data_IF_207829015434
#
_entry.id   IF_207829015434
#
_cell.length_a   1.000
_cell.length_b   1.000
_cell.length_c   1.000
_cell.angle_alpha   90.00
_cell.angle_beta   90.00
_cell.angle_gamma   90.00
#
_symmetry.space_group_name_H-M   'P 1'
#
loop_
_entity.id
_entity.type
_entity.pdbx_description
1 polymer ?
#
# COMPACT_ATOMS: atom_id res chain seq x y z
N UNK A 1 23.74 13.05 6.61
CA UNK A 1 24.35 12.19 7.96
C UNK A 1 23.46 11.60 8.30
N UNK A 2 23.95 9.99 8.29
CA UNK A 2 23.01 9.12 8.59
C UNK A 2 22.50 8.87 10.32
N UNK A 3 21.05 9.65 11.04
CA UNK A 3 20.78 9.33 12.09
C UNK A 3 20.14 7.95 12.48
N UNK A 4 20.73 7.18 13.44
CA UNK A 4 20.05 6.34 14.20
C UNK A 4 18.81 6.43 14.90
N UNK A 5 17.43 6.30 14.50
CA UNK A 5 16.16 6.70 15.17
C UNK A 5 16.30 5.32 16.59
N UNK A 6 15.18 5.10 17.61
CA UNK A 6 15.08 4.35 18.48
C UNK A 6 14.48 2.98 17.64
N UNK A 7 14.76 1.85 18.26
CA UNK A 7 13.45 0.46 17.82
C UNK A 7 12.43 0.81 18.31
N UNK A 8 11.58 0.09 17.30
CA UNK A 8 10.36 0.02 17.64
C UNK A 8 9.64 -1.55 17.81
N UNK A 9 9.25 -2.10 18.38
CA UNK A 9 9.21 -3.37 19.03
C UNK A 9 8.28 -4.08 18.24
N UNK A 10 8.27 -5.42 17.20
CA UNK A 10 7.51 -6.00 16.06
C UNK A 10 6.49 -6.87 17.25
N UNK A 11 5.66 -7.22 16.90
CA UNK A 11 5.06 -8.86 17.08
C UNK A 11 5.64 -10.25 16.55
N UNK A 12 6.76 -9.26 15.84
CA UNK A 12 7.03 -10.37 15.28
C UNK A 12 8.37 -10.40 13.76
N UNK A 13 8.86 -10.75 13.50
CA UNK A 13 10.07 -10.78 12.54
C UNK A 13 9.20 -10.39 11.17
N UNK A 14 9.49 -9.22 10.63
CA UNK A 14 9.41 -8.66 8.75
C UNK A 14 9.83 -9.62 7.98
N UNK A 15 8.10 -10.23 7.22
CA UNK A 15 8.69 -11.12 6.09
C UNK A 15 10.03 -10.51 5.08
N UNK A 16 10.75 -12.08 4.66
CA UNK A 16 11.80 -11.72 3.70
C UNK A 16 11.05 -11.51 2.17
N UNK A 17 10.43 -10.56 2.08
CA UNK A 17 10.21 -9.82 0.89
C UNK A 17 10.36 -8.31 0.67
N UNK A 18 10.66 -8.22 -0.76
CA UNK A 18 10.73 -6.78 -0.99
C UNK A 18 9.58 -6.69 -0.89
N UNK A 19 8.90 -4.88 -0.12
CA UNK A 19 8.26 -3.86 -0.32
C UNK A 19 7.33 -4.81 1.27
N UNK A 20 7.83 -4.95 2.26
CA UNK A 20 7.34 -5.99 3.44
C UNK A 20 7.02 -4.80 4.64
N UNK A 21 7.51 -3.38 3.83
CA UNK A 21 7.44 -2.18 5.17
C UNK A 21 6.96 -0.86 4.08
N UNK A 22 5.98 0.10 4.46
CA UNK A 22 5.83 1.36 4.50
C UNK A 22 5.59 1.70 5.28
N UNK A 23 5.77 3.34 5.56
CA UNK A 23 5.92 4.41 6.43
C UNK A 23 5.21 5.52 5.77
N UNK A 24 4.14 5.91 6.72
CA UNK A 24 3.04 7.06 6.66
C UNK A 24 3.28 7.92 7.99
N UNK A 25 4.85 9.27 7.44
CA UNK A 25 4.53 10.18 8.23
C UNK A 25 3.19 10.85 8.41
N UNK A 26 2.73 11.41 9.14
CA UNK A 26 1.70 12.33 9.75
C UNK A 26 2.17 13.74 10.57
N UNK A 27 3.34 14.53 10.00
CA UNK A 27 3.96 15.64 10.90
C UNK A 27 3.37 16.59 11.21
N UNK A 28 1.58 16.75 11.25
CA UNK A 28 0.62 17.26 11.90
C UNK A 28 0.13 16.67 12.97
N UNK A 29 0.35 15.92 13.09
CA UNK A 29 0.05 14.71 14.22
C UNK A 29 1.33 14.09 15.29
N UNK A 30 2.51 14.69 14.80
CA UNK A 30 3.76 14.00 15.66
C UNK A 30 3.73 12.39 15.56
N UNK A 31 3.34 12.01 14.59
CA UNK A 31 3.17 10.25 14.70
C UNK A 31 3.63 9.73 13.58
N UNK A 32 4.41 8.93 13.33
CA UNK A 32 4.45 7.98 12.29
C UNK A 32 3.70 6.45 11.99
N UNK A 33 3.14 6.28 11.08
CA UNK A 33 2.85 5.14 11.25
C UNK A 33 3.35 3.96 9.81
N UNK A 34 3.86 2.69 10.37
CA UNK A 34 4.54 1.69 10.19
C UNK A 34 3.91 0.42 10.19
N UNK A 35 3.92 0.03 8.84
CA UNK A 35 3.10 -1.21 8.00
C UNK A 35 3.88 -2.32 7.42
N UNK A 36 3.90 -3.26 8.65
CA UNK A 36 5.31 -4.33 8.49
C UNK A 36 4.76 -6.01 7.71
N UNK A 37 4.82 -6.41 6.71
CA UNK A 37 4.44 -7.30 6.24
C UNK A 37 5.45 -8.82 7.35
N UNK A 38 4.56 -9.21 8.13
CA UNK A 38 5.10 -10.17 8.93
C UNK A 38 3.96 -11.78 8.61
N UNK A 39 4.88 -12.53 8.32
CA UNK A 39 3.98 -14.08 8.07
C UNK A 39 2.86 -13.90 7.35
N UNK A 40 1.94 -14.59 7.34
CA UNK A 40 0.44 -14.78 6.57
C UNK A 40 -0.35 -12.79 6.83
N UNK A 41 0.12 -12.21 7.47
CA UNK A 41 -0.33 -11.13 8.71
C UNK A 41 0.47 -10.03 7.97
N UNK A 42 -0.26 -8.57 8.06
CA UNK A 42 0.50 -7.65 8.08
C UNK A 42 0.01 -6.73 9.89
N UNK A 43 1.23 -6.25 10.69
CA UNK A 43 1.06 -5.53 11.41
C UNK A 43 1.63 -3.45 11.18
N UNK A 44 0.24 -3.22 11.36
CA UNK A 44 0.21 -1.65 11.68
C UNK A 44 0.87 -1.39 12.96
N UNK A 45 1.63 -0.28 12.74
CA UNK A 45 2.07 0.55 14.29
C UNK A 45 2.45 2.22 14.35
N UNK A 46 1.76 2.64 15.18
CA UNK A 46 2.16 4.01 15.12
C UNK A 46 3.13 4.50 16.45
N UNK A 47 4.03 5.52 15.58
CA UNK A 47 4.61 6.07 17.18
C UNK A 47 4.96 6.96 17.18
N UNK A 48 4.98 7.67 18.46
CA UNK A 48 5.13 9.39 18.63
C UNK A 48 6.53 9.79 18.36
N UNK A 49 7.00 10.64 18.44
CA UNK A 49 9.16 11.11 18.47
C UNK A 49 9.59 9.91 19.41
N UNK A 50 10.54 9.94 19.30
CA UNK A 50 11.33 9.13 19.62
C UNK A 50 11.08 7.29 19.77
N UNK A 51 10.43 7.39 19.38
CA UNK A 51 9.57 5.91 18.87
C UNK A 51 8.82 5.18 20.25
N UNK A 52 8.36 5.84 20.69
CA UNK A 52 7.05 4.90 21.63
C UNK A 52 6.25 5.23 20.95
N UNK A 53 5.83 3.33 21.10
CA UNK A 53 4.56 2.86 20.05
C UNK A 53 3.39 3.37 21.04
N UNK A 54 2.49 3.90 20.05
CA UNK A 54 1.07 4.32 20.89
C UNK A 54 0.05 3.38 20.08
N UNK A 55 -0.26 2.87 19.59
CA UNK A 55 -1.28 1.47 18.66
C UNK A 55 -0.65 0.60 17.91
N UNK A 56 -1.23 -0.68 17.76
CA UNK A 56 -0.87 -1.30 17.14
C UNK A 56 -2.03 -2.32 16.50
N UNK A 57 -1.99 -2.99 15.02
CA UNK A 57 -3.22 -3.53 14.91
C UNK A 57 -2.62 -4.37 14.09
N UNK A 58 -3.36 -6.10 14.09
CA UNK A 58 -3.19 -7.39 13.17
C UNK A 58 -4.53 -6.39 11.57
N UNK A 59 -3.62 -6.68 10.31
CA UNK A 59 -4.49 -6.93 9.18
C UNK A 59 -4.02 -8.05 8.98
N UNK A 60 -5.00 -8.87 8.17
CA UNK A 60 -5.21 -10.40 7.55
C UNK A 60 -5.36 -10.84 6.41
N UNK A 61 -4.82 -11.36 5.35
CA UNK A 61 -5.81 -11.15 4.01
C UNK A 61 -7.02 -11.75 4.15
N UNK A 62 -7.80 -11.37 3.59
CA UNK A 62 -9.12 -11.99 3.32
C UNK A 62 -8.94 -13.27 2.00
N UNK A 63 -9.79 -14.11 2.97
CA UNK A 63 -9.98 -15.33 2.30
C UNK A 63 -10.94 -15.26 1.22
N UNK A 64 -9.99 -16.17 -0.15
CA UNK A 64 -11.34 -15.93 -1.34
C UNK A 64 -11.05 -17.33 -1.71
N UNK A 65 -11.75 -17.61 -3.13
CA UNK A 65 -11.98 -18.92 -3.39
C UNK A 65 -9.99 -19.71 -3.87
N UNK A 66 -10.10 -21.14 -2.74
CA UNK A 66 -8.46 -21.58 -3.05
C UNK A 66 -8.16 -21.75 -1.77
N UNK A 67 -7.37 -22.82 -1.79
CA UNK A 67 -6.71 -24.01 -0.88
C UNK A 67 -5.94 -23.41 -0.34
N UNK A 68 -4.68 -22.68 -1.10
CA UNK A 68 -3.48 -22.01 -0.57
C UNK A 68 -3.80 -21.14 0.91
N UNK A 69 -2.53 -20.87 1.82
CA UNK A 69 -2.73 -20.05 2.80
C UNK A 69 -3.07 -18.27 2.21
N UNK A 70 -3.81 -17.21 2.45
CA UNK A 70 -3.44 -16.13 1.77
C UNK A 70 -2.47 -15.36 2.50
N UNK A 71 -1.17 -15.70 1.44
CA UNK A 71 0.22 -14.82 1.56
C UNK A 71 -0.11 -13.48 1.49
N UNK A 72 0.22 -12.52 2.19
CA UNK A 72 0.62 -11.27 2.01
C UNK A 72 1.56 -10.59 1.19
N UNK A 73 1.68 -9.90 0.05
CA UNK A 73 2.71 -9.86 -0.77
C UNK A 73 3.18 -8.82 -0.30
N UNK A 74 2.38 -7.81 -0.31
CA UNK A 74 3.41 -5.89 0.17
C UNK A 74 1.82 -5.52 0.84
N UNK A 75 2.03 -4.32 1.62
CA UNK A 75 1.51 -3.36 2.65
C UNK A 75 1.91 -2.05 2.37
N UNK A 76 1.42 -1.04 1.81
CA UNK A 76 1.57 0.26 1.31
C UNK A 76 0.45 1.22 1.76
N UNK A 77 0.75 2.69 2.15
CA UNK A 77 -0.20 3.72 2.25
C UNK A 77 0.40 4.26 0.80
N UNK A 78 -1.17 4.25 0.20
CA UNK A 78 -1.40 5.47 -0.79
C UNK A 78 -2.08 6.85 -0.52
N UNK A 79 -0.90 8.08 -0.85
CA UNK A 79 -1.21 9.23 -0.51
C UNK A 79 -2.07 9.71 -1.44
N UNK A 80 -3.60 10.17 -1.35
CA UNK A 80 -3.82 11.04 -2.63
C UNK A 80 -4.18 11.86 -2.02
N UNK A 81 -4.79 13.37 -3.22
CA UNK A 81 -5.41 14.51 -2.94
C UNK A 81 -5.77 15.00 -2.10
N UNK A 82 -7.12 14.64 -1.95
CA UNK A 82 -8.13 14.22 -0.91
C UNK A 82 -8.34 12.61 -0.02
N UNK A 83 -7.73 12.15 0.19
CA UNK A 83 -7.15 10.97 1.71
C UNK A 83 -6.25 9.96 1.05
N UNK A 84 -6.39 9.04 2.10
CA UNK A 84 -5.23 8.24 2.32
C UNK A 84 -5.62 7.05 2.49
N UNK A 85 -5.02 5.91 1.65
CA UNK A 85 -5.89 4.12 1.82
C UNK A 85 -4.39 3.63 2.12
N UNK A 86 -4.97 2.77 2.85
CA UNK A 86 -3.90 1.49 3.00
C UNK A 86 -3.88 0.47 2.53
N UNK A 87 -3.07 0.12 1.56
CA UNK A 87 -3.55 -0.65 1.02
C UNK A 87 -2.62 -2.27 1.07
N UNK A 88 -3.26 -3.15 0.63
CA UNK A 88 -2.94 -4.75 1.30
C UNK A 88 -3.11 -5.64 0.06
N UNK A 89 -1.87 -6.12 -0.69
CA UNK A 89 -1.73 -6.70 -1.57
C UNK A 89 -1.67 -8.20 -1.35
N UNK A 90 -2.11 -9.55 -2.24
CA UNK A 90 -2.04 -10.97 -1.35
C UNK A 90 -1.68 -11.61 -2.30
N UNK A 91 -1.71 -13.11 -2.27
CA UNK A 91 -1.87 -14.14 -3.01
C UNK A 91 -4.03 -14.33 -3.75
N UNK A 92 -4.59 -13.58 -2.89
CA UNK A 92 -5.74 -13.90 -3.02
C UNK A 92 -6.44 -12.51 -3.97
N UNK A 93 -5.80 -11.57 -3.76
CA UNK A 93 -6.28 -9.76 -3.81
C UNK A 93 -5.70 -8.61 -2.96
N UNK A 94 -6.81 -7.43 -3.44
CA UNK A 94 -6.28 -6.61 -3.38
C UNK A 94 -7.44 -6.28 -1.97
N UNK A 95 -6.92 -5.59 -0.78
CA UNK A 95 -7.54 -4.67 -0.09
C UNK A 95 -7.15 -3.50 0.01
N UNK A 96 -8.69 -2.59 0.25
CA UNK A 96 -8.06 -1.12 0.61
C UNK A 96 -8.86 -0.84 2.14
N UNK A 97 -8.08 -0.61 2.79
CA UNK A 97 -8.52 -0.08 4.03
C UNK A 97 -8.56 1.71 4.26
N UNK A 98 -9.20 2.49 5.15
CA UNK A 98 -8.92 3.30 6.13
C UNK A 98 -7.62 3.64 6.71
N UNK A 99 -7.03 4.67 6.43
CA UNK A 99 -5.44 5.14 6.56
C UNK A 99 -4.97 4.08 8.08
N UNK A 100 -6.04 3.84 9.28
CA UNK A 100 -5.16 3.40 10.15
C UNK A 100 -5.86 1.75 10.14
N UNK A 101 -6.22 1.42 9.30
CA UNK A 101 -6.16 -0.03 8.62
C UNK A 101 -7.89 -0.57 9.84
N UNK A 102 -8.31 0.16 9.97
CA UNK A 102 -9.56 -0.13 10.77
C UNK A 102 -10.50 -0.98 9.95
N UNK A 103 -11.11 -0.28 8.95
CA UNK A 103 -11.96 -0.34 8.43
C UNK A 103 -11.94 -0.36 6.34
N UNK A 104 -11.83 -1.96 6.21
CA UNK A 104 -11.63 -2.26 5.23
C UNK A 104 -12.50 -1.45 3.54
N UNK A 105 -12.51 -0.72 2.76
CA UNK A 105 -13.20 -0.11 2.15
C UNK A 105 -13.42 -0.77 0.65
N UNK A 106 -12.33 -1.68 0.22
CA UNK A 106 -12.75 -2.12 -0.91
C UNK A 106 -12.15 -3.45 -0.88
N UNK A 107 -12.31 -4.58 -1.84
CA UNK A 107 -11.64 -5.46 -1.97
C UNK A 107 -11.74 -5.95 -3.41
N UNK A 108 -10.91 -6.37 -4.31
CA UNK A 108 -10.86 -7.30 -5.69
C UNK A 108 -10.09 -8.72 -5.35
N UNK A 109 -10.93 -9.37 -5.58
CA UNK A 109 -10.33 -11.09 -5.91
C UNK A 109 -9.81 -11.10 -6.88
N UNK A 110 -8.34 -12.17 -7.12
CA UNK A 110 -7.21 -12.27 -8.09
C UNK A 110 -8.25 -13.73 -8.61
N UNK A 111 -8.96 -13.53 -9.55
CA UNK A 111 -8.96 -14.59 -10.70
C UNK A 111 -7.60 -15.13 -10.88
N UNK A 112 -7.73 -16.45 -10.79
CA UNK A 112 -6.73 -17.36 -11.34
C UNK A 112 -6.91 -18.12 -12.50
N UNK A 113 -8.47 -18.10 -13.37
CA UNK A 113 -8.98 -18.47 -14.30
C UNK A 113 -8.25 -20.04 -14.81
N UNK A 114 -7.98 -19.90 -15.51
CA UNK A 114 -7.63 -21.30 -16.26
C UNK A 114 -5.42 -21.26 -15.85
N UNK A 115 -5.31 -20.67 -14.84
CA UNK A 115 -3.52 -20.52 -14.61
C UNK A 115 -3.86 -21.82 -14.11
N UNK A 116 -2.88 -22.72 -14.79
CA UNK A 116 -2.33 -24.07 -14.46
C UNK A 116 -2.16 -23.94 -13.10
N UNK A 117 -2.46 -25.24 -12.01
CA UNK A 117 -2.44 -25.42 -10.69
C UNK A 117 -0.31 -25.08 -10.62
N UNK A 118 0.56 -24.86 -11.04
CA UNK A 118 1.56 -24.70 -11.10
C UNK A 118 2.09 -22.84 -10.63
N UNK A 119 1.06 -21.88 -10.94
CA UNK A 119 1.43 -20.48 -11.46
C UNK A 119 1.29 -19.90 -10.37
N UNK A 120 1.95 -19.28 -8.90
CA UNK A 120 1.52 -18.56 -7.67
C UNK A 120 0.97 -17.42 -8.69
N UNK A 121 -0.60 -17.34 -8.26
CA UNK A 121 -1.20 -16.10 -8.45
C UNK A 121 -0.70 -15.05 -7.06
N UNK A 122 -0.77 -13.69 -7.29
CA UNK A 122 -0.05 -12.40 -6.50
C UNK A 122 -0.53 -11.46 -7.29
N UNK A 123 -1.13 -10.53 -6.15
CA UNK A 123 -0.76 -9.06 -6.35
C UNK A 123 0.32 -8.17 -5.59
N UNK A 124 0.96 -7.55 -6.38
CA UNK A 124 2.39 -6.50 -6.17
C UNK A 124 2.74 -5.52 -6.67
N UNK A 125 3.09 -4.77 -5.92
CA UNK A 125 3.99 -2.89 -6.38
C UNK A 125 2.57 -2.84 -6.70
N UNK A 126 2.54 -1.89 -5.57
CA UNK A 126 1.92 -0.69 -5.43
C UNK A 126 1.75 0.96 -5.17
N UNK A 127 1.64 1.69 -6.27
CA UNK A 127 1.52 2.75 -6.82
C UNK A 127 0.40 3.48 -6.68
N UNK A 128 0.87 5.02 -6.54
CA UNK A 128 -0.36 6.10 -6.24
C UNK A 128 -0.24 6.87 -7.39
N UNK A 129 -0.83 7.50 -8.03
CA UNK A 129 -1.01 8.65 -9.00
C UNK A 129 -2.19 9.29 -8.89
N UNK A 130 -2.15 10.72 -9.00
CA UNK A 130 -2.96 11.41 -8.68
C UNK A 130 -4.30 11.28 -7.77
N UNK A 131 -5.77 10.22 -8.35
CA UNK A 131 -6.95 10.15 -7.89
C UNK A 131 -6.48 8.25 -7.88
N UNK A 132 -5.55 7.89 -8.66
CA UNK A 132 -5.48 6.33 -8.90
C UNK A 132 -4.87 5.23 -8.05
N UNK A 133 -5.39 4.75 -7.89
CA UNK A 133 -4.09 3.32 -7.38
C UNK A 133 -3.96 2.29 -8.47
N UNK A 134 -2.41 2.06 -8.68
CA UNK A 134 -2.19 0.95 -9.31
C UNK A 134 -1.38 -0.28 -8.86
N UNK A 135 -1.98 -1.41 -9.56
CA UNK A 135 -1.22 -3.01 -8.51
C UNK A 135 -1.34 -3.50 -9.63
N UNK A 136 0.10 -4.10 -9.46
CA UNK A 136 0.74 -5.12 -10.55
C UNK A 136 -0.08 -6.53 -9.98
N UNK A 137 0.25 -7.29 -10.84
CA UNK A 137 -0.18 -8.81 -10.58
C UNK A 137 0.70 -9.97 -11.54
N UNK A 138 0.49 -11.65 -11.12
CA UNK A 138 1.36 -11.85 -11.78
C UNK A 138 1.40 -12.01 -13.27
N UNK A 139 0.20 -12.09 -13.67
CA UNK A 139 0.11 -11.85 -15.41
C UNK A 139 1.14 -11.02 -15.81
N UNK A 140 1.39 -10.02 -15.11
CA UNK A 140 1.98 -8.67 -15.96
C UNK A 140 0.55 -7.44 -16.12
N UNK A 141 -0.10 -7.67 -15.81
CA UNK A 141 -0.70 -6.82 -15.74
C UNK A 141 -1.03 -5.66 -14.68
N UNK A 142 -1.45 -4.46 -14.68
CA UNK A 142 -1.56 -3.17 -13.57
C UNK A 142 -2.95 -3.16 -13.74
N UNK A 143 -3.56 -3.20 -12.71
CA UNK A 143 -5.14 -2.92 -12.31
C UNK A 143 -5.02 -0.99 -12.16
N UNK A 144 -5.40 -0.52 -12.55
CA UNK A 144 -5.57 0.68 -11.90
C UNK A 144 -7.09 1.02 -11.29
N UNK A 145 -7.21 1.30 -10.36
CA UNK A 145 -8.43 1.63 -9.57
C UNK A 145 -8.77 3.24 -9.43
N UNK A 146 -9.55 3.98 -9.66
CA UNK A 146 -10.54 5.14 -9.82
C UNK A 146 -10.99 4.93 -7.92
N UNK A 147 -10.07 6.09 -7.09
CA UNK A 147 -10.43 7.10 -6.14
C UNK A 147 -11.17 7.69 -6.11
N UNK A 148 -12.44 7.52 -5.34
CA UNK A 148 -13.32 8.88 -5.77
C UNK A 148 -13.22 9.90 -4.20
N UNK A 149 -13.02 11.13 -4.63
CA UNK A 149 -12.78 11.83 -3.83
C UNK A 149 -14.01 12.32 -2.96
N UNK A 150 -15.13 11.48 -2.93
CA UNK A 150 -16.25 11.53 -2.19
C UNK A 150 -16.81 10.11 -1.88
N UNK A 151 -17.58 9.46 -0.80
CA UNK A 151 -17.84 8.56 -0.88
C UNK A 151 -17.22 6.91 -1.14
N UNK A 152 -17.90 5.58 -0.63
CA UNK A 152 -17.25 4.36 -0.81
C UNK A 152 -17.25 4.08 -2.09
N UNK A 153 -17.21 4.32 -3.36
CA UNK A 153 -17.12 3.64 -4.51
C UNK A 153 -16.32 3.68 -5.35
N UNK A 154 -14.68 2.82 -4.73
CA UNK A 154 -13.89 2.75 -5.36
C UNK A 154 -14.03 1.39 -6.78
N UNK A 155 -13.55 1.79 -7.75
CA UNK A 155 -13.95 0.83 -9.34
C UNK A 155 -12.58 0.68 -9.59
N UNK A 156 -12.27 -1.01 -10.53
CA UNK A 156 -11.40 -0.86 -11.07
C UNK A 156 -11.72 -0.42 -12.64
N UNK A 157 -11.00 0.66 -13.25
CA UNK A 157 -10.76 1.65 -14.27
C UNK A 157 -10.72 1.39 -15.46
N UNK A 158 -9.12 0.39 -15.06
CA UNK A 158 -8.58 0.39 -16.52
C UNK A 158 -7.96 -1.42 -15.79
N UNK A 159 -7.47 -1.64 -17.08
CA UNK A 159 -6.47 -3.14 -16.91
C UNK A 159 -5.32 -2.75 -18.00
N UNK A 160 -4.16 -2.42 -17.80
CA UNK A 160 -3.46 -2.04 -18.59
C UNK A 160 -2.69 -3.35 -18.61
N UNK A 161 -2.50 -3.88 -19.71
CA UNK A 161 -1.40 -5.26 -20.05
C UNK A 161 -0.01 -4.66 -21.06
N UNK A 162 0.60 -5.13 -20.89
CA UNK A 162 2.28 -5.09 -21.73
C UNK A 162 3.09 -6.01 -21.60
N UNK A 163 3.61 -5.92 -20.19
CA UNK A 163 4.28 -6.76 -19.53
C UNK A 163 4.47 -8.36 -20.06
N UNK A 164 5.12 -9.35 -20.33
CA UNK A 164 5.57 -10.39 -20.81
C UNK A 164 5.59 -11.46 -19.29
N UNK A 165 5.78 -10.77 -18.02
CA UNK A 165 5.78 -11.11 -17.33
C UNK A 165 5.23 -10.87 -15.57
N UNK A 166 5.51 -11.36 -14.77
CA UNK A 166 4.96 -10.78 -13.03
C UNK A 166 5.25 -9.59 -12.79
N UNK A 167 4.55 -8.50 -12.81
CA UNK A 167 5.11 -7.24 -12.02
C UNK A 167 5.18 -7.40 -10.88
N UNK A 168 6.14 -7.01 -10.31
CA UNK A 168 7.38 -7.36 -9.15
C UNK A 168 7.20 -6.30 -8.60
N UNK A 169 7.23 -4.84 -8.94
CA UNK A 169 7.26 -3.80 -8.18
C UNK A 169 6.59 -2.08 -8.98
N UNK A 170 6.21 -1.44 -8.54
CA UNK A 170 5.76 -0.10 -9.32
C UNK A 170 5.75 1.14 -8.12
N UNK A 171 6.47 1.95 -9.46
CA UNK A 171 6.72 3.32 -8.88
C UNK A 171 6.17 4.35 -8.78
N UNK A 172 5.15 5.38 -8.40
CA UNK A 172 4.89 6.80 -8.59
C UNK A 172 6.15 7.79 -8.88
N UNK A 173 5.78 9.06 -9.34
CA UNK A 173 6.94 10.21 -9.10
C UNK A 173 6.66 10.65 -8.00
N UNK A 174 7.21 11.17 -7.09
CA UNK A 174 6.64 11.61 -6.14
C UNK A 174 5.58 13.09 -6.36
N UNK A 175 4.79 13.26 -6.08
CA UNK A 175 4.37 14.59 -6.41
C UNK A 175 4.98 16.21 -6.03
N UNK A 176 5.24 16.39 -6.81
CA UNK A 176 6.28 17.77 -6.77
C UNK A 176 5.61 18.51 -5.90
N UNK A 177 6.30 19.06 -4.78
CA UNK A 177 6.03 19.94 -3.96
C UNK A 177 6.11 21.38 -4.86
N UNK A 178 4.96 21.85 -5.21
CA UNK A 178 5.06 23.29 -5.72
C UNK A 178 5.80 24.00 -4.82
N UNK A 179 7.25 24.49 -5.54
CA UNK A 179 7.67 25.80 -5.05
C UNK A 179 6.93 26.68 -4.77
N UNK A 180 6.66 27.19 -3.50
CA UNK A 180 6.30 28.54 -3.79
C UNK A 180 6.94 29.71 -4.16
N UNK A 181 7.09 29.72 -5.33
CA UNK A 181 7.88 31.08 -5.91
C UNK A 181 8.10 32.34 -5.01
N UNK A 182 9.00 32.57 -4.37
CA UNK A 182 9.15 33.77 -3.89
C UNK A 182 8.42 34.89 -4.77
N UNK A 183 7.75 35.21 -4.54
CA UNK A 183 7.28 37.48 -5.01
C UNK A 183 8.52 37.87 -3.99
N UNK A 184 9.21 38.27 -4.96
CA UNK A 184 9.96 39.52 -5.29
C UNK A 184 9.37 40.68 -5.27
N UNK A 185 8.60 40.97 -4.37
CA UNK A 185 8.03 42.62 -4.20
C UNK A 185 10.03 43.29 -4.77
N UNK A 186 10.13 43.95 -5.68
CA UNK A 186 11.33 45.14 -6.64
C UNK A 186 10.01 46.11 -5.99
N UNK A 187 10.16 46.98 -4.73
CA UNK A 187 9.84 48.09 -4.91
C UNK A 187 10.67 49.27 -5.54
N UNK A 188 10.07 50.33 -6.50
CA UNK A 188 10.83 51.20 -7.41
C UNK A 188 9.60 51.97 -7.09
#
# INVERSE_FOLDING_TARGET
MFRRERSIPLQGSAAALCNNLSVLQLPVRSLTHFGVVHGPNAQLLSAAPEGVPLAQRQLHAKEGAGVSPPLITQVHWCVLPFRVLLVLTSHRGIQMYESDGSVMVYWHALDSGDAAPVQAVFARGIASSDHFICVGTWSGRVLVFDIPAKGPNIVLSEELSGHPTSVTDIASKPAQEKLKTPLYTSGS
#
